data_IF_366830911844
#
_entry.id   IF_366830911844
#
_cell.length_a   1.000
_cell.length_b   1.000
_cell.length_c   1.000
_cell.angle_alpha   90.00
_cell.angle_beta   90.00
_cell.angle_gamma   90.00
#
_symmetry.space_group_name_H-M   'P 1'
#
loop_
_entity.id
_entity.type
_entity.pdbx_description
1 polymer ?
#
# COMPACT_ATOMS: atom_id res chain seq x y z
N UNK A 1 -18.20 -27.51 17.39
CA UNK A 1 -17.63 -26.23 17.41
C UNK A 1 -16.48 -25.63 16.45
N UNK A 2 -17.32 -25.11 15.89
CA UNK A 2 -17.41 -24.62 14.15
C UNK A 2 -16.64 -22.55 14.11
N UNK A 3 -15.24 -23.24 13.96
CA UNK A 3 -14.87 -21.69 13.77
C UNK A 3 -15.51 -20.99 12.68
N UNK A 4 -15.88 -19.59 13.08
CA UNK A 4 -16.54 -18.92 11.71
C UNK A 4 -15.45 -18.68 10.22
N UNK A 5 -15.35 -19.51 9.26
CA UNK A 5 -14.28 -19.48 8.25
C UNK A 5 -14.69 -18.18 7.79
N UNK A 6 -13.46 -17.40 7.84
CA UNK A 6 -13.56 -15.82 7.27
C UNK A 6 -13.00 -16.16 5.44
N UNK A 7 -14.07 -16.45 4.56
CA UNK A 7 -13.61 -16.16 3.34
C UNK A 7 -13.11 -15.28 2.90
N UNK A 8 -12.26 -14.93 2.69
CA UNK A 8 -11.21 -13.89 2.23
C UNK A 8 -11.12 -14.46 0.88
N UNK A 9 -11.79 -13.56 -0.11
CA UNK A 9 -11.76 -13.65 -1.63
C UNK A 9 -10.67 -13.15 -1.59
N UNK A 10 -10.02 -14.20 -2.52
CA UNK A 10 -9.18 -13.76 -3.72
C UNK A 10 -7.38 -13.25 -3.25
N UNK A 11 -6.95 -13.82 -3.08
CA UNK A 11 -5.34 -13.05 -3.19
C UNK A 11 -5.16 -13.36 -5.02
N UNK A 12 -5.61 -12.02 -5.40
CA UNK A 12 -4.48 -12.08 -6.80
C UNK A 12 -3.39 -12.11 -6.31
N UNK A 13 -2.51 -13.06 -6.93
CA UNK A 13 -1.33 -13.27 -6.97
C UNK A 13 -0.74 -12.54 -8.32
N UNK A 14 -0.61 -11.11 -8.25
CA UNK A 14 -0.22 -10.56 -9.07
C UNK A 14 1.48 -10.76 -8.74
N UNK A 15 1.66 -12.47 -9.80
CA UNK A 15 3.27 -12.28 -9.86
C UNK A 15 3.40 -10.44 -10.86
N UNK A 16 3.90 -9.43 -9.98
CA UNK A 16 4.74 -8.58 -10.27
C UNK A 16 6.22 -9.08 -11.36
N UNK A 17 5.47 -9.24 -12.75
CA UNK A 17 6.75 -9.98 -13.54
C UNK A 17 7.72 -8.39 -13.42
N UNK A 18 9.02 -8.79 -12.94
CA UNK A 18 9.90 -7.58 -12.66
C UNK A 18 10.20 -7.24 -14.71
N UNK A 19 9.17 -6.74 -14.59
CA UNK A 19 8.83 -6.58 -16.54
C UNK A 19 9.07 -4.82 -16.56
N UNK A 20 10.02 -4.64 -17.50
CA UNK A 20 10.24 -3.54 -17.97
C UNK A 20 8.50 -3.08 -18.09
N UNK A 21 8.26 -1.59 -18.02
CA UNK A 21 6.98 -1.45 -18.47
C UNK A 21 6.93 -1.17 -19.99
N UNK A 22 6.74 -1.48 -21.11
CA UNK A 22 6.55 -1.15 -22.22
C UNK A 22 5.07 -0.91 -22.08
N UNK A 23 4.74 0.78 -22.60
CA UNK A 23 3.28 0.68 -21.80
C UNK A 23 2.65 0.94 -23.75
N UNK A 24 1.51 0.70 -23.90
CA UNK A 24 1.14 0.68 -25.56
C UNK A 24 0.44 2.00 -25.78
N UNK A 25 0.94 2.80 -26.54
CA UNK A 25 0.00 4.23 -26.85
C UNK A 25 0.03 4.09 -28.54
N UNK A 26 -0.56 5.42 -28.87
CA UNK A 26 -1.16 5.26 -30.55
C UNK A 26 -0.99 6.82 -30.51
N UNK A 27 -1.64 7.12 -31.70
CA UNK A 27 -1.54 8.71 -32.19
C UNK A 27 -0.77 10.35 -31.80
N UNK A 28 0.50 9.61 -31.32
CA UNK A 28 1.52 10.32 -30.28
C UNK A 28 1.20 10.68 -29.16
N UNK A 29 0.57 10.07 -28.47
CA UNK A 29 0.33 9.94 -27.37
C UNK A 29 2.11 9.33 -26.06
N UNK A 30 2.48 9.96 -25.34
CA UNK A 30 3.20 9.82 -24.51
C UNK A 30 2.85 9.59 -23.05
N UNK A 31 3.34 8.38 -22.42
CA UNK A 31 2.21 8.00 -20.98
C UNK A 31 2.80 8.48 -20.19
N UNK A 32 2.85 8.44 -18.69
CA UNK A 32 3.34 9.46 -17.55
C UNK A 32 4.86 8.36 -17.42
N UNK A 33 5.73 9.19 -16.86
CA UNK A 33 7.29 8.82 -16.71
C UNK A 33 8.09 7.95 -17.71
N UNK A 34 7.14 8.33 -19.24
CA UNK A 34 8.28 7.75 -20.21
C UNK A 34 9.51 8.10 -20.13
N UNK A 35 10.97 7.26 -20.19
CA UNK A 35 11.99 7.40 -20.41
C UNK A 35 12.74 8.14 -21.62
N UNK A 36 12.90 9.57 -20.91
CA UNK A 36 13.69 10.33 -21.90
C UNK A 36 15.00 10.01 -22.66
N UNK A 37 14.92 9.71 -23.90
CA UNK A 37 16.37 9.25 -24.91
C UNK A 37 16.88 10.08 -25.45
N UNK A 38 16.33 11.29 -25.65
CA UNK A 38 17.14 12.75 -26.12
C UNK A 38 16.58 13.59 -26.53
N UNK A 39 16.55 14.40 -27.63
CA UNK A 39 15.76 15.33 -27.98
C UNK A 39 16.26 15.79 -29.64
N UNK A 40 15.27 16.26 -30.06
CA UNK A 40 14.89 16.72 -31.55
C UNK A 40 15.91 17.79 -32.05
N UNK A 41 16.62 17.62 -32.42
CA UNK A 41 18.06 18.91 -33.25
C UNK A 41 16.39 20.06 -34.65
N UNK A 42 15.45 19.78 -35.18
CA UNK A 42 14.54 19.86 -35.87
C UNK A 42 13.55 20.88 -35.35
N UNK A 43 13.53 20.43 -34.02
CA UNK A 43 12.10 21.18 -33.34
C UNK A 43 12.42 21.20 -31.94
N UNK A 44 13.19 22.55 -31.99
CA UNK A 44 13.73 23.40 -30.74
C UNK A 44 14.18 22.94 -29.51
N UNK A 45 14.88 21.25 -29.71
CA UNK A 45 14.99 20.60 -28.71
C UNK A 45 13.86 19.81 -28.36
N UNK A 46 12.68 19.59 -28.67
CA UNK A 46 11.77 18.66 -28.28
C UNK A 46 12.42 17.38 -27.43
N UNK A 47 11.93 16.81 -26.41
CA UNK A 47 11.99 15.42 -25.56
C UNK A 47 11.64 14.92 -26.33
N UNK A 48 12.70 13.44 -27.22
CA UNK A 48 12.33 12.17 -27.42
C UNK A 48 12.51 11.24 -26.67
N UNK A 49 11.06 10.23 -27.14
CA UNK A 49 11.19 9.32 -25.88
C UNK A 49 11.31 8.20 -25.87
N UNK A 50 11.88 7.41 -25.64
CA UNK A 50 12.35 5.56 -25.86
C UNK A 50 10.47 5.21 -26.43
N UNK A 51 10.95 4.62 -27.64
CA UNK A 51 9.50 3.97 -28.22
C UNK A 51 10.16 2.68 -28.96
N UNK A 52 9.26 1.52 -29.15
CA UNK A 52 9.13 -0.02 -29.63
C UNK A 52 8.17 0.09 -30.91
N UNK A 53 8.28 -0.87 -31.60
CA UNK A 53 7.05 -0.86 -32.16
C UNK A 53 7.63 -2.29 -33.23
N UNK A 54 6.30 -3.21 -34.09
CA UNK A 54 6.33 -3.98 -34.80
C UNK A 54 6.53 -3.98 -36.41
N UNK A 55 7.41 -4.18 -37.32
CA UNK A 55 7.57 -3.85 -38.85
C UNK A 55 7.39 -5.34 -39.26
N UNK A 56 6.18 -5.76 -39.56
CA UNK A 56 5.88 -6.91 -40.36
C UNK A 56 6.49 -8.01 -39.24
N UNK A 57 6.46 -8.05 -38.22
CA UNK A 57 6.38 -9.13 -37.64
C UNK A 57 8.57 -8.69 -36.81
N UNK A 58 9.03 -7.76 -37.22
CA UNK A 58 10.17 -7.62 -36.72
C UNK A 58 10.23 -6.17 -35.81
N UNK A 59 10.44 -6.17 -34.61
CA UNK A 59 10.57 -5.33 -33.45
C UNK A 59 11.60 -4.47 -33.33
N UNK A 60 11.44 -3.56 -33.31
CA UNK A 60 12.48 -2.18 -33.47
C UNK A 60 12.61 -1.36 -32.59
N UNK A 61 12.94 -0.49 -31.48
CA UNK A 61 13.04 0.60 -31.02
C UNK A 61 14.00 1.78 -31.55
N UNK A 62 13.14 2.68 -31.05
CA UNK A 62 13.63 3.88 -32.08
C UNK A 62 12.84 5.05 -30.96
N UNK A 63 12.45 6.43 -31.45
CA UNK A 63 11.93 7.88 -30.75
C UNK A 63 10.25 7.64 -30.69
N UNK A 64 10.01 8.55 -29.62
CA UNK A 64 8.69 9.42 -30.52
C UNK A 64 8.85 10.23 -29.30
N UNK A 65 8.13 11.63 -30.04
CA UNK A 65 8.05 13.08 -29.05
C UNK A 65 6.34 13.43 -29.36
N UNK A 66 6.31 14.64 -28.78
CA UNK A 66 5.31 15.44 -28.42
C UNK A 66 4.78 15.96 -29.82
N UNK A 67 5.43 15.74 -30.74
CA UNK A 67 5.27 16.61 -32.42
C UNK A 67 5.04 15.28 -33.36
N UNK A 68 4.94 13.77 -32.86
CA UNK A 68 5.09 12.66 -33.48
C UNK A 68 3.87 12.16 -33.81
N UNK A 69 3.22 11.68 -34.81
CA UNK A 69 2.02 10.84 -34.69
C UNK A 69 2.20 9.28 -33.72
N UNK A 70 3.58 8.75 -34.23
CA UNK A 70 4.05 7.35 -34.09
C UNK A 70 5.51 7.31 -33.57
N UNK A 71 5.06 6.08 -33.18
CA UNK A 71 7.09 5.82 -33.02
C UNK A 71 7.97 5.45 -34.53
N UNK A 72 8.71 6.29 -34.36
CA UNK A 72 9.27 6.29 -35.48
C UNK A 72 10.65 5.19 -34.78
N UNK A 73 10.87 4.01 -36.23
CA UNK A 73 11.78 3.61 -36.30
C UNK A 73 12.71 3.48 -36.95
N UNK A 74 14.27 2.51 -36.91
CA UNK A 74 14.86 2.87 -38.30
C UNK A 74 14.75 1.37 -38.03
N UNK A 75 14.44 1.01 -39.93
CA UNK A 75 14.59 -0.20 -40.48
C UNK A 75 14.61 -0.38 -41.80
N UNK A 76 15.69 -1.38 -42.43
CA UNK A 76 16.29 -1.68 -43.62
C UNK A 76 16.90 -0.43 -44.50
N UNK A 77 17.41 0.47 -43.93
CA UNK A 77 17.85 2.29 -44.75
C UNK A 77 16.82 3.46 -44.52
N UNK A 78 15.46 3.10 -44.20
CA UNK A 78 14.39 3.83 -43.34
C UNK A 78 14.08 4.41 -42.57
N UNK A 79 13.61 5.64 -41.99
CA UNK A 79 12.86 5.87 -40.81
C UNK A 79 11.24 5.59 -41.11
N UNK A 80 10.62 4.27 -40.60
CA UNK A 80 9.49 3.58 -40.75
C UNK A 80 8.95 4.51 -39.39
N UNK A 81 7.24 5.20 -39.67
CA UNK A 81 6.84 5.61 -38.52
C UNK A 81 5.51 4.79 -38.09
N UNK A 82 5.20 3.99 -37.06
CA UNK A 82 4.63 2.73 -36.52
C UNK A 82 3.35 3.66 -35.31
N UNK A 83 2.01 2.80 -35.69
CA UNK A 83 1.15 3.23 -35.18
C UNK A 83 0.53 2.08 -35.15
N UNK A 84 -0.13 1.65 -34.02
CA UNK A 84 0.03 1.80 -32.51
C UNK A 84 1.73 0.90 -32.08
N UNK A 85 2.37 1.37 -31.24
CA UNK A 85 3.75 1.42 -30.48
C UNK A 85 3.93 1.61 -29.00
N UNK A 86 4.65 1.30 -28.48
CA UNK A 86 5.05 1.08 -26.85
C UNK A 86 5.87 1.98 -26.59
N UNK A 87 6.07 2.73 -25.37
CA UNK A 87 6.56 3.76 -24.70
C UNK A 87 7.26 3.18 -23.66
N UNK A 88 8.62 3.33 -23.72
CA UNK A 88 9.27 2.50 -22.27
C UNK A 88 8.84 3.52 -21.36
N UNK A 89 8.43 3.14 -19.91
CA UNK A 89 8.30 3.87 -18.78
C UNK A 89 9.26 3.68 -17.80
N UNK A 90 9.49 4.49 -16.92
CA UNK A 90 10.18 4.17 -15.83
C UNK A 90 9.61 4.74 -14.13
N UNK A 91 8.70 4.34 -13.72
CA UNK A 91 7.70 5.21 -12.62
C UNK A 91 9.31 5.15 -11.57
N UNK A 92 8.69 5.79 -10.77
CA UNK A 92 9.63 6.09 -9.90
C UNK A 92 10.03 5.39 -8.63
N UNK A 93 8.56 4.16 -8.07
CA UNK A 93 8.76 2.85 -7.60
C UNK A 93 9.38 1.89 -8.47
N UNK A 94 9.83 1.56 -8.79
CA UNK A 94 10.50 0.61 -9.70
C UNK A 94 12.09 0.34 -8.78
N UNK A 95 12.05 -0.96 -8.48
CA UNK A 95 13.14 -1.46 -8.12
C UNK A 95 14.51 -1.62 -8.92
N UNK A 96 14.77 -0.27 -9.80
CA UNK A 96 15.35 -0.54 -10.58
C UNK A 96 15.96 0.81 -11.13
N UNK A 97 16.40 1.33 -11.69
CA UNK A 97 17.11 2.63 -12.58
C UNK A 97 17.31 2.55 -13.74
N UNK A 98 17.18 3.21 -14.35
CA UNK A 98 17.28 3.35 -15.97
C UNK A 98 18.49 4.18 -16.13
N UNK A 99 19.94 3.43 -16.48
CA UNK A 99 21.25 4.81 -17.26
C UNK A 99 21.57 4.74 -18.01
N UNK A 100 22.12 5.38 -19.17
CA UNK A 100 22.80 5.35 -19.97
C UNK A 100 24.19 5.09 -19.98
N UNK A 101 24.75 4.27 -20.24
CA UNK A 101 26.14 3.87 -20.27
C UNK A 101 26.63 3.66 -21.77
N UNK A 102 28.22 4.50 -21.82
CA UNK A 102 28.49 4.08 -23.14
C UNK A 102 29.54 3.12 -23.21
N UNK A 103 30.12 2.70 -23.99
CA UNK A 103 31.14 1.64 -24.08
C UNK A 103 31.42 1.90 -25.71
N UNK A 104 32.82 0.97 -26.09
CA UNK A 104 33.36 0.52 -26.98
C UNK A 104 33.36 -1.07 -26.79
N UNK A 105 31.93 -1.52 -27.45
CA UNK A 105 31.35 -2.92 -27.59
C UNK A 105 32.11 -3.29 -28.37
N UNK A 106 33.18 -4.27 -28.73
CA UNK A 106 33.22 -5.57 -29.63
C UNK A 106 32.16 -6.55 -29.67
N UNK A 107 31.68 -7.19 -30.60
CA UNK A 107 31.25 -8.34 -31.14
C UNK A 107 30.62 -9.47 -29.73
N UNK A 108 29.29 -8.23 -29.41
CA UNK A 108 28.66 -9.32 -28.70
C UNK A 108 28.66 -8.77 -27.21
N UNK A 109 29.39 -7.68 -26.62
CA UNK A 109 29.31 -7.02 -25.54
C UNK A 109 28.70 -5.70 -25.29
N UNK A 110 27.39 -6.35 -24.93
CA UNK A 110 26.50 -5.38 -24.14
C UNK A 110 26.56 -5.41 -22.86
N UNK A 111 26.20 -4.43 -22.23
CA UNK A 111 26.16 -4.75 -20.43
C UNK A 111 25.22 -5.78 -20.45
N UNK A 112 25.41 -6.84 -19.90
CA UNK A 112 24.55 -8.01 -18.92
C UNK A 112 22.98 -7.60 -19.00
N UNK A 113 23.25 -6.34 -18.08
CA UNK A 113 22.04 -5.91 -17.72
C UNK A 113 21.44 -4.48 -18.69
N UNK A 114 21.64 -4.59 -20.31
CA UNK A 114 21.30 -3.62 -21.17
C UNK A 114 19.94 -3.89 -21.11
N UNK A 115 18.94 -3.00 -21.39
CA UNK A 115 17.58 -3.09 -21.64
C UNK A 115 17.18 -3.73 -23.02
N UNK A 116 16.78 -5.03 -23.08
CA UNK A 116 16.79 -5.60 -24.48
C UNK A 116 15.01 -5.85 -24.80
N UNK A 117 14.59 -4.99 -26.17
CA UNK A 117 13.15 -5.59 -26.38
C UNK A 117 12.88 -7.01 -27.15
N UNK A 118 13.98 -7.44 -27.89
CA UNK A 118 13.74 -8.24 -28.60
C UNK A 118 15.69 -8.92 -28.86
N UNK A 119 15.35 -10.44 -29.25
CA UNK A 119 16.60 -11.37 -28.92
C UNK A 119 17.79 -10.33 -29.86
N UNK A 120 18.52 -10.27 -28.74
CA UNK A 120 19.88 -9.53 -29.10
C UNK A 120 19.68 -8.54 -29.48
N UNK A 121 18.36 -7.34 -29.07
CA UNK A 121 18.91 -6.07 -29.92
C UNK A 121 18.17 -5.07 -28.74
N UNK A 122 18.63 -4.32 -28.08
CA UNK A 122 18.87 -3.67 -27.34
C UNK A 122 18.79 -2.26 -27.36
N UNK A 123 18.04 -1.20 -26.34
CA UNK A 123 17.95 0.09 -26.26
C UNK A 123 18.76 1.18 -26.09
N UNK A 124 19.24 1.96 -27.34
CA UNK A 124 20.15 2.89 -27.31
C UNK A 124 20.52 4.20 -28.12
N UNK A 125 21.00 4.75 -27.51
CA UNK A 125 21.08 6.37 -28.61
C UNK A 125 22.43 6.49 -28.69
N UNK A 126 22.47 7.67 -29.52
CA UNK A 126 23.67 8.57 -30.31
C UNK A 126 23.70 9.64 -30.08
N UNK A 127 24.73 10.29 -29.99
CA UNK A 127 24.77 11.76 -29.97
C UNK A 127 24.97 12.35 -31.15
N UNK A 128 24.02 13.35 -31.73
CA UNK A 128 24.43 13.41 -33.06
C UNK A 128 24.61 15.35 -32.68
N UNK A 129 25.36 16.04 -32.78
CA UNK A 129 25.75 17.31 -32.95
C UNK A 129 24.78 17.73 -31.72
N UNK A 130 24.93 17.37 -30.34
CA UNK A 130 24.52 17.69 -29.67
C UNK A 130 23.52 17.49 -28.73
N UNK A 131 22.61 16.52 -29.82
CA UNK A 131 21.63 15.88 -29.44
C UNK A 131 21.57 14.40 -29.69
N UNK A 132 20.73 13.91 -28.93
CA UNK A 132 20.96 11.96 -28.57
C UNK A 132 19.63 11.87 -29.00
N UNK A 133 20.07 10.92 -29.94
CA UNK A 133 18.54 10.28 -30.86
C UNK A 133 18.47 8.79 -30.52
N UNK A 134 17.74 8.29 -29.39
CA UNK A 134 16.87 6.55 -29.83
C UNK A 134 17.04 6.10 -30.79
N UNK A 135 17.54 4.80 -30.53
CA UNK A 135 17.17 3.60 -31.69
C UNK A 135 17.61 2.08 -30.98
N UNK A 136 18.21 1.31 -32.33
CA UNK A 136 18.60 0.09 -31.35
C UNK A 136 20.01 -0.19 -31.49
N UNK A 137 20.19 -1.20 -30.85
CA UNK A 137 21.55 -1.84 -30.71
C UNK A 137 21.21 -3.16 -31.30
N UNK A 138 22.58 -3.47 -32.33
CA UNK A 138 22.02 -4.87 -33.03
C UNK A 138 23.15 -5.52 -32.19
N UNK A 139 23.25 -6.73 -31.59
CA UNK A 139 24.16 -7.25 -31.28
C UNK A 139 25.15 -8.25 -32.22
N UNK A 140 24.22 -8.69 -33.09
CA UNK A 140 24.88 -9.41 -33.78
C UNK A 140 25.76 -8.67 -35.24
N UNK A 141 25.28 -7.05 -35.39
CA UNK A 141 26.15 -6.81 -36.12
C UNK A 141 27.44 -5.48 -35.67
N UNK A 142 27.49 -5.37 -34.46
CA UNK A 142 28.08 -4.23 -34.29
C UNK A 142 28.08 -3.34 -34.06
N UNK A 143 26.58 -3.05 -34.08
CA UNK A 143 26.55 -1.39 -34.50
C UNK A 143 25.08 -0.92 -34.01
N UNK A 144 24.95 0.39 -33.78
CA UNK A 144 23.57 1.03 -33.31
C UNK A 144 23.06 1.52 -34.65
N UNK A 145 21.63 1.22 -34.44
CA UNK A 145 20.89 1.80 -35.51
C UNK A 145 19.86 3.03 -34.48
N UNK A 146 19.79 4.20 -35.96
CA UNK A 146 19.05 5.39 -35.66
C UNK A 146 18.12 6.25 -36.58
N UNK A 147 17.04 6.57 -36.35
CA UNK A 147 15.81 6.92 -37.53
C UNK A 147 16.35 8.28 -37.69
N UNK A 148 16.37 9.02 -38.22
CA UNK A 148 16.64 10.14 -38.68
C UNK A 148 16.32 10.69 -40.08
N UNK A 149 15.42 12.06 -40.30
CA UNK A 149 15.70 12.37 -40.98
C UNK A 149 14.90 11.83 -42.81
N UNK A 150 14.07 10.92 -42.39
CA UNK A 150 13.31 10.02 -43.11
C UNK A 150 14.43 8.60 -43.33
N UNK A 151 15.38 8.08 -43.21
CA UNK A 151 16.32 7.06 -43.22
C UNK A 151 16.94 6.82 -41.89
N UNK A 152 17.49 5.26 -42.30
CA UNK A 152 17.89 5.04 -41.20
C UNK A 152 19.48 4.86 -41.34
N UNK A 153 20.10 4.95 -39.73
CA UNK A 153 21.72 5.46 -39.83
C UNK A 153 22.26 4.77 -39.05
N UNK A 154 23.71 4.40 -39.02
CA UNK A 154 24.19 3.36 -38.11
C UNK A 154 25.35 3.90 -37.39
N UNK A 155 25.53 3.42 -36.69
CA UNK A 155 27.27 3.91 -36.03
C UNK A 155 27.88 3.15 -35.59
N UNK A 156 29.25 2.35 -35.73
CA UNK A 156 30.07 1.35 -35.07
C UNK A 156 30.27 1.90 -33.61
N UNK A 157 30.55 2.94 -33.55
CA UNK A 157 31.02 3.28 -32.01
C UNK A 157 30.43 4.84 -31.47
N UNK A 158 30.77 5.18 -30.29
CA UNK A 158 30.20 6.35 -29.42
C UNK A 158 28.26 6.60 -28.71
N UNK A 159 28.33 5.23 -29.55
CA UNK A 159 26.63 5.25 -28.90
C UNK A 159 26.64 4.81 -27.49
N UNK A 160 25.49 4.41 -26.79
CA UNK A 160 24.84 4.49 -25.36
C UNK A 160 24.24 3.34 -25.29
N UNK A 161 24.02 2.24 -24.55
CA UNK A 161 23.29 1.67 -24.03
C UNK A 161 22.49 2.20 -22.54
N UNK A 162 21.00 1.46 -22.76
CA UNK A 162 20.34 1.83 -21.54
C UNK A 162 20.77 0.60 -21.16
N UNK A 163 20.73 0.69 -19.51
CA UNK A 163 20.68 -0.27 -18.78
C UNK A 163 20.25 -0.13 -17.74
N UNK A 164 19.65 -1.63 -16.80
CA UNK A 164 18.85 -1.97 -15.76
C UNK A 164 19.34 -1.66 -14.43
N UNK A 165 19.77 -0.68 -13.36
CA UNK A 165 20.63 -1.03 -12.20
C UNK A 165 19.97 -1.13 -11.22
N UNK A 166 20.31 -1.98 -10.51
CA UNK A 166 19.56 -2.79 -9.36
C UNK A 166 19.42 -1.92 -8.35
N UNK A 167 18.02 -1.30 -7.96
CA UNK A 167 17.57 -0.62 -6.81
C UNK A 167 16.70 -0.55 -5.92
N UNK A 168 16.96 -2.12 -5.21
CA UNK A 168 15.66 -2.37 -4.31
C UNK A 168 15.18 -1.53 -2.74
N UNK A 169 14.25 -1.85 -2.74
CA UNK A 169 13.53 -1.15 -2.00
C UNK A 169 13.53 -1.82 -0.47
N UNK A 170 14.08 -1.07 0.39
CA UNK A 170 14.12 -1.36 1.82
C UNK A 170 13.31 -0.84 2.43
N UNK A 171 12.20 -0.03 2.79
CA UNK A 171 11.07 -0.09 3.38
C UNK A 171 9.99 1.01 2.84
N UNK A 172 9.37 1.01 3.22
CA UNK A 172 7.79 2.42 3.30
C UNK A 172 7.67 3.64 4.45
N UNK A 173 7.72 4.61 4.23
CA UNK A 173 7.35 5.28 5.27
C UNK A 173 6.47 5.90 4.75
N UNK A 174 5.12 5.85 5.23
CA UNK A 174 3.93 6.86 4.99
C UNK A 174 3.99 7.66 6.30
N UNK A 175 3.76 8.93 6.01
CA UNK A 175 3.61 10.64 6.70
C UNK A 175 2.63 11.77 6.48
N UNK A 176 2.52 12.51 6.40
CA UNK A 176 1.66 13.39 6.57
C UNK A 176 0.28 13.47 6.44
N UNK A 177 0.20 12.18 6.89
CA UNK A 177 -1.56 11.66 7.10
C UNK A 177 -2.64 13.09 7.35
N UNK A 178 -3.60 12.79 6.56
CA UNK A 178 -4.91 13.86 6.53
C UNK A 178 -5.92 13.35 6.28
N UNK A 179 -7.05 12.86 7.60
CA UNK A 179 -8.19 12.32 7.72
C UNK A 179 -9.06 13.01 7.11
N UNK A 180 -9.99 12.39 6.16
CA UNK A 180 -11.27 13.07 5.72
C UNK A 180 -12.20 12.42 6.66
N UNK A 181 -13.22 13.15 7.31
CA UNK A 181 -13.78 12.45 8.51
C UNK A 181 -14.96 12.78 7.59
N UNK A 182 -15.40 13.54 6.76
CA UNK A 182 -17.02 13.65 6.14
C UNK A 182 -16.89 12.21 5.10
N UNK A 183 -15.96 11.41 5.07
CA UNK A 183 -16.18 9.79 4.15
C UNK A 183 -16.65 8.82 5.27
N UNK A 184 -15.84 9.42 6.54
CA UNK A 184 -15.51 8.21 7.79
C UNK A 184 -17.16 8.21 8.13
N UNK A 185 -17.00 6.53 8.17
CA UNK A 185 -17.97 5.46 9.08
C UNK A 185 -17.37 4.59 10.17
N UNK A 186 -18.67 3.95 10.71
CA UNK A 186 -18.43 3.20 11.67
C UNK A 186 -19.94 2.14 11.27
N UNK A 187 -19.13 1.10 11.94
CA UNK A 187 -20.40 -0.33 11.81
C UNK A 187 -20.19 -0.82 13.32
N UNK A 188 -21.19 -1.40 14.00
CA UNK A 188 -21.54 -1.97 15.19
C UNK A 188 -21.80 -3.62 14.94
N UNK A 189 -21.54 -4.53 15.61
CA UNK A 189 -21.64 -5.67 15.87
C UNK A 189 -23.47 -4.95 16.54
N UNK A 190 -24.42 -6.34 16.10
CA UNK A 190 -25.44 -6.07 16.92
C UNK A 190 -26.12 -6.86 18.45
N UNK A 191 -24.72 -7.81 18.44
CA UNK A 191 -24.46 -8.41 20.03
C UNK A 191 -23.26 -7.84 20.44
N UNK A 192 -23.73 -7.60 22.14
CA UNK A 192 -22.58 -7.63 23.09
C UNK A 192 -22.11 -8.70 23.42
N UNK A 193 -20.78 -8.24 23.53
CA UNK A 193 -19.41 -9.18 23.54
C UNK A 193 -19.67 -9.21 24.82
N UNK A 194 -19.27 -10.33 25.96
CA UNK A 194 -18.48 -10.18 27.43
C UNK A 194 -17.28 -10.17 27.50
N UNK A 195 -16.51 -8.67 27.83
CA UNK A 195 -15.32 -8.73 27.51
C UNK A 195 -14.92 -9.29 29.03
N UNK A 196 -15.08 -8.92 30.27
CA UNK A 196 -14.39 -9.76 31.09
C UNK A 196 -15.77 -9.95 32.43
N UNK A 197 -15.39 -10.92 33.49
CA UNK A 197 -16.72 -11.31 34.01
C UNK A 197 -16.00 -11.76 35.61
N UNK A 198 -16.29 -10.98 36.73
CA UNK A 198 -15.92 -11.89 37.91
C UNK A 198 -17.30 -11.80 38.98
N UNK A 199 -17.08 -13.07 40.11
CA UNK A 199 -18.11 -12.94 41.01
C UNK A 199 -17.62 -12.21 42.13
N UNK A 200 -17.82 -12.07 43.20
CA UNK A 200 -17.77 -11.60 44.48
C UNK A 200 -18.88 -11.89 45.54
N UNK A 201 -18.52 -12.22 46.43
CA UNK A 201 -18.85 -13.03 47.53
C UNK A 201 -18.61 -12.37 48.52
N UNK A 202 -20.27 -11.64 49.74
CA UNK A 202 -20.40 -11.46 50.80
C UNK A 202 -20.65 -12.37 51.97
N UNK A 203 -19.61 -13.06 52.80
CA UNK A 203 -19.93 -13.82 53.45
C UNK A 203 -20.03 -13.50 55.04
N UNK A 204 -19.90 -11.90 55.16
CA UNK A 204 -20.20 -11.00 56.43
C UNK A 204 -21.68 -10.61 56.76
N UNK A 205 -22.22 -10.73 58.32
CA UNK A 205 -23.12 -10.51 58.68
C UNK A 205 -23.62 -8.83 58.37
N UNK A 206 -22.86 -8.07 57.54
CA UNK A 206 -22.73 -6.62 57.44
C UNK A 206 -22.55 -6.68 55.96
N UNK A 207 -23.54 -5.22 55.78
CA UNK A 207 -23.31 -4.83 54.63
C UNK A 207 -21.39 -3.97 53.88
N UNK A 208 -20.56 -4.39 52.76
CA UNK A 208 -19.93 -4.33 52.57
C UNK A 208 -19.32 -3.51 51.32
N UNK A 209 -18.54 -2.51 50.87
CA UNK A 209 -18.20 -1.66 49.74
C UNK A 209 -17.04 -2.61 49.45
N UNK A 210 -16.98 -3.11 48.10
CA UNK A 210 -15.75 -3.60 47.22
C UNK A 210 -15.34 -2.45 46.56
N UNK A 211 -14.78 -2.87 45.69
CA UNK A 211 -13.92 -2.40 44.56
C UNK A 211 -13.38 -3.32 43.49
N UNK A 212 -13.91 -3.57 42.30
CA UNK A 212 -13.73 -4.60 41.14
C UNK A 212 -12.88 -3.98 39.94
N UNK A 213 -11.55 -4.48 39.48
CA UNK A 213 -10.85 -4.52 38.73
C UNK A 213 -11.60 -5.72 37.38
N UNK A 214 -12.16 -4.78 36.49
CA UNK A 214 -12.23 -6.00 35.29
C UNK A 214 -11.36 -5.37 34.34
N UNK A 215 -10.56 -5.80 33.55
CA UNK A 215 -9.53 -6.48 32.76
C UNK A 215 -10.36 -6.37 31.21
N UNK A 216 -10.35 -5.59 30.56
CA UNK A 216 -10.56 -5.05 28.96
C UNK A 216 -9.57 -5.41 28.08
N UNK A 217 -9.35 -6.11 27.52
CA UNK A 217 -8.92 -6.40 26.46
C UNK A 217 -9.46 -6.69 24.88
N UNK A 218 -8.68 -5.54 24.76
CA UNK A 218 -8.90 -4.83 23.36
C UNK A 218 -8.19 -5.53 22.10
N UNK A 219 -8.46 -5.81 21.05
CA UNK A 219 -8.37 -6.00 20.03
C UNK A 219 -8.53 -5.47 18.10
N UNK A 220 -7.27 -4.40 18.57
CA UNK A 220 -7.14 -3.71 17.59
C UNK A 220 -6.61 -3.63 16.14
N UNK A 221 -7.46 -4.48 15.18
CA UNK A 221 -6.31 -4.72 13.73
C UNK A 221 -6.53 -3.36 12.83
N UNK A 222 -5.33 -2.29 13.28
CA UNK A 222 -5.59 -1.26 12.25
C UNK A 222 -4.84 -1.37 10.88
N UNK A 223 -5.37 -0.92 9.25
CA UNK A 223 -4.70 -0.77 8.48
C UNK A 223 -4.73 -0.02 7.56
N UNK A 224 -3.43 0.65 7.12
CA UNK A 224 -3.90 1.80 6.22
C UNK A 224 -3.94 0.90 4.71
N UNK A 225 -4.75 0.95 3.82
CA UNK A 225 -4.83 0.57 2.47
C UNK A 225 -4.56 0.81 1.62
N UNK A 226 -4.68 -0.02 0.86
CA UNK A 226 -4.19 0.62 -0.60
C UNK A 226 -3.67 1.54 -1.05
N UNK A 227 -2.62 1.83 -1.59
CA UNK A 227 -2.56 3.50 -2.23
C UNK A 227 -2.95 3.78 -3.91
N UNK A 228 -4.34 4.81 -3.50
CA UNK A 228 -4.51 4.52 -5.16
C UNK A 228 -3.02 5.70 -5.83
N UNK A 229 -2.29 4.81 -7.64
CA UNK A 229 -1.51 5.56 -7.74
C UNK A 229 -0.07 5.05 -8.31
N UNK A 230 0.00 3.97 -7.17
CA UNK A 230 1.24 3.70 -7.09
C UNK A 230 1.37 1.83 -6.40
N UNK A 231 2.02 0.79 -6.79
CA UNK A 231 1.96 -0.46 -6.55
C UNK A 231 2.51 -0.42 -5.24
N UNK A 232 2.63 -0.74 -3.86
CA UNK A 232 3.22 -1.13 -2.93
C UNK A 232 3.94 -3.15 -3.20
N UNK A 233 5.17 -3.29 -3.01
CA UNK A 233 5.47 -4.85 -2.93
C UNK A 233 4.92 -5.38 -1.80
N UNK A 234 4.52 -6.65 -1.39
CA UNK A 234 4.33 -7.21 -0.67
C UNK A 234 5.14 -7.55 -0.20
N UNK A 235 5.23 -8.16 1.15
CA UNK A 235 6.46 -8.46 1.96
C UNK A 235 8.01 -7.27 2.35
N UNK A 236 7.27 -6.17 2.28
CA UNK A 236 8.16 -4.91 2.16
C UNK A 236 7.37 -4.25 3.78
N UNK A 237 8.58 -4.07 4.76
CA UNK A 237 7.82 -3.22 6.05
C UNK A 237 7.59 -1.94 5.29
N UNK A 238 6.68 -1.31 6.14
CA UNK A 238 5.83 0.02 6.35
C UNK A 238 6.08 1.08 8.04
N UNK A 239 6.51 1.82 7.51
CA UNK A 239 6.38 2.89 8.87
C UNK A 239 5.33 3.56 9.09
N UNK A 240 4.27 4.01 9.66
CA UNK A 240 3.27 5.04 9.30
C UNK A 240 3.68 5.51 10.47
N UNK A 241 4.30 7.05 10.87
CA UNK A 241 3.90 8.19 10.98
C UNK A 241 2.71 8.81 11.16
N UNK A 242 1.49 8.20 11.88
CA UNK A 242 0.22 9.10 12.01
C UNK A 242 -0.80 8.93 13.98
N UNK A 243 -0.95 9.72 14.01
CA UNK A 243 -2.07 9.30 14.62
C UNK A 243 -3.34 8.51 14.55
N UNK A 244 -3.85 7.35 14.84
CA UNK A 244 -5.36 7.06 15.04
C UNK A 244 -6.17 7.57 15.07
N UNK A 245 -7.30 7.70 14.07
CA UNK A 245 -8.41 8.17 14.06
C UNK A 245 -9.84 7.35 14.89
N UNK A 246 -10.40 7.21 15.69
CA UNK A 246 -11.65 6.87 16.68
C UNK A 246 -12.79 7.55 16.69
N UNK A 247 -13.83 7.08 16.85
CA UNK A 247 -14.82 7.81 16.86
C UNK A 247 -15.57 8.00 18.44
N UNK A 248 -15.25 9.48 19.31
CA UNK A 248 -15.24 9.58 20.06
C UNK A 248 -17.08 9.71 20.72
N UNK A 249 -17.61 8.64 21.01
CA UNK A 249 -18.90 8.70 21.38
C UNK A 249 -19.41 9.54 22.51
N UNK A 250 -18.73 9.83 23.62
CA UNK A 250 -19.09 10.55 24.48
C UNK A 250 -19.49 11.82 23.91
N UNK A 251 -18.82 12.46 22.70
CA UNK A 251 -18.88 13.84 22.37
C UNK A 251 -19.34 13.64 20.55
N UNK A 252 -19.92 12.39 19.99
CA UNK A 252 -20.62 12.38 19.24
C UNK A 252 -19.41 13.03 17.64
N UNK A 253 -18.00 13.04 17.79
CA UNK A 253 -17.66 13.57 16.59
C UNK A 253 -16.17 12.24 16.38
N UNK A 254 -15.69 12.41 15.23
CA UNK A 254 -13.95 11.83 15.15
C UNK A 254 -13.20 12.51 15.72
N UNK A 255 -12.51 12.16 16.44
CA UNK A 255 -10.98 12.64 17.05
C UNK A 255 -9.49 11.74 16.41
N UNK A 256 -8.62 12.16 16.30
CA UNK A 256 -7.28 11.60 16.33
C UNK A 256 -6.41 11.59 17.44
N UNK A 257 -5.67 10.56 17.99
CA UNK A 257 -4.68 10.26 18.87
C UNK A 257 -3.48 11.29 18.66
N UNK A 258 -2.26 11.07 19.77
CA UNK A 258 -1.31 11.83 19.23
C UNK A 258 -0.82 11.29 18.14
N UNK A 259 0.16 11.70 17.74
CA UNK A 259 1.66 11.25 16.39
C UNK A 259 1.97 9.86 17.50
N UNK A 260 1.78 8.64 16.60
CA UNK A 260 2.35 7.72 16.68
C UNK A 260 3.42 6.55 15.80
N UNK A 261 4.33 5.73 15.95
CA UNK A 261 5.04 5.21 14.84
C UNK A 261 4.54 3.81 15.03
N UNK A 262 3.69 3.55 13.90
CA UNK A 262 3.17 2.29 13.33
C UNK A 262 4.16 1.57 12.56
N UNK A 263 4.37 0.17 12.74
CA UNK A 263 5.21 -0.70 11.71
C UNK A 263 4.99 -1.86 11.32
N UNK A 264 4.19 -2.54 10.40
CA UNK A 264 3.90 -3.77 9.77
C UNK A 264 4.44 -4.10 8.34
N UNK A 265 4.66 -5.31 8.07
CA UNK A 265 4.59 -5.73 6.77
C UNK A 265 3.66 -5.92 5.80
N UNK A 266 3.48 -4.88 4.67
CA UNK A 266 2.63 -5.13 4.02
C UNK A 266 2.17 -6.42 3.06
N UNK A 267 1.21 -6.48 3.08
CA UNK A 267 0.19 -8.00 2.58
C UNK A 267 -0.24 -8.83 4.06
N UNK A 268 0.43 -8.40 4.68
CA UNK A 268 0.07 -9.23 6.51
C UNK A 268 -0.77 -8.82 7.42
N UNK A 269 -1.82 -9.85 7.89
CA UNK A 269 -2.92 -9.56 9.08
C UNK A 269 -2.01 -9.14 9.98
N UNK A 270 -2.11 -7.83 10.81
CA UNK A 270 -1.65 -7.31 11.70
C UNK A 270 -2.77 -7.13 12.86
N UNK A 271 -2.52 -8.40 14.34
CA UNK A 271 -3.41 -7.52 15.15
C UNK A 271 -2.78 -7.45 16.34
N UNK A 272 -3.37 -5.91 17.23
CA UNK A 272 -2.46 -5.51 17.97
C UNK A 272 -3.67 -5.84 19.07
N UNK A 273 -2.79 -6.39 20.45
CA UNK A 273 -4.06 -6.55 21.29
C UNK A 273 -3.36 -5.26 22.93
N UNK A 274 -4.71 -4.38 23.03
CA UNK A 274 -4.40 -3.50 23.94
C UNK A 274 -5.66 -4.11 25.53
N UNK A 275 -4.58 -3.78 26.56
CA UNK A 275 -5.36 -4.16 27.70
C UNK A 275 -5.43 -2.55 28.64
N UNK A 276 -6.63 -2.64 29.42
CA UNK A 276 -7.38 -1.62 29.89
C UNK A 276 -8.01 -2.35 30.87
N UNK A 277 -7.91 -1.44 32.77
CA UNK A 277 -8.47 -2.11 33.61
C UNK A 277 -9.18 -0.94 34.35
N UNK A 278 -10.37 -1.50 34.68
CA UNK A 278 -11.66 -0.37 34.81
C UNK A 278 -12.08 -0.94 36.57
N UNK A 279 -12.43 -0.07 37.30
CA UNK A 279 -12.74 -0.28 38.49
C UNK A 279 -14.34 0.10 38.46
N UNK A 280 -14.91 -1.10 38.91
CA UNK A 280 -16.30 -1.06 39.48
C UNK A 280 -16.47 -1.09 40.91
N UNK A 281 -16.75 0.20 41.70
CA UNK A 281 -17.13 0.26 43.16
C UNK A 281 -18.96 -0.09 43.27
N UNK A 282 -18.90 -1.52 44.17
CA UNK A 282 -20.54 -1.57 44.71
C UNK A 282 -20.57 -2.06 46.07
N UNK A 283 -21.71 -1.78 46.33
CA UNK A 283 -22.40 -1.98 47.57
C UNK A 283 -23.01 -3.40 47.72
N UNK A 284 -22.31 -4.28 48.92
CA UNK A 284 -22.70 -5.81 48.60
C UNK A 284 -23.50 -6.18 50.13
N UNK A 285 -25.24 -6.96 49.99
CA UNK A 285 -25.47 -6.81 50.96
C UNK A 285 -24.67 -7.83 51.78
N UNK A 286 -25.14 -8.44 53.48
CA UNK A 286 -25.09 -9.19 53.98
C UNK A 286 -25.28 -10.76 53.07
N UNK A 287 -24.30 -11.76 53.51
CA UNK A 287 -24.74 -13.13 53.03
C UNK A 287 -25.04 -13.10 51.53
N UNK A 288 -24.56 -12.33 50.59
CA UNK A 288 -24.83 -11.91 49.09
C UNK A 288 -23.79 -12.56 48.19
N UNK A 289 -24.21 -12.85 47.03
CA UNK A 289 -23.14 -13.27 45.66
C UNK A 289 -23.74 -12.12 44.78
N UNK A 290 -22.70 -11.62 44.10
CA UNK A 290 -23.18 -10.70 43.07
C UNK A 290 -22.32 -11.30 41.56
N UNK A 291 -22.56 -11.14 40.25
CA UNK A 291 -21.72 -11.43 39.02
C UNK A 291 -21.64 -10.02 38.45
N UNK A 292 -20.54 -9.45 38.30
CA UNK A 292 -20.55 -8.12 37.90
C UNK A 292 -19.98 -8.51 36.20
N UNK A 293 -20.32 -8.36 35.06
CA UNK A 293 -19.70 -8.01 33.67
C UNK A 293 -19.52 -7.25 33.12
N UNK A 294 -18.80 -6.85 32.07
CA UNK A 294 -18.86 -5.58 30.96
C UNK A 294 -18.38 -6.39 29.77
N UNK A 295 -19.87 -6.07 28.92
CA UNK A 295 -20.36 -6.04 27.38
C UNK A 295 -19.53 -5.06 26.72
N UNK A 296 -19.24 -5.31 25.51
CA UNK A 296 -18.99 -4.54 24.63
C UNK A 296 -19.47 -4.83 23.11
N UNK A 297 -19.45 -4.02 22.05
CA UNK A 297 -19.99 -4.46 20.80
C UNK A 297 -18.74 -4.22 19.82
N UNK A 298 -18.52 -5.41 18.90
CA UNK A 298 -17.48 -5.13 17.81
C UNK A 298 -17.45 -3.49 17.04
N UNK A 299 -16.57 -2.83 17.22
CA UNK A 299 -16.52 -1.06 15.81
C UNK A 299 -16.00 -1.69 14.58
N UNK A 300 -16.65 -1.76 13.55
CA UNK A 300 -15.80 -1.55 12.49
C UNK A 300 -15.27 0.06 11.90
N UNK A 301 -14.20 0.46 11.49
CA UNK A 301 -13.85 1.54 11.34
C UNK A 301 -13.47 2.17 10.02
N UNK A 302 -13.64 2.89 9.32
CA UNK A 302 -13.69 3.00 7.51
C UNK A 302 -13.07 4.57 7.61
N UNK A 303 -11.78 4.52 7.78
CA UNK A 303 -12.01 6.75 7.81
C UNK A 303 -10.68 7.05 6.22
N UNK A 304 -11.12 7.19 5.40
CA UNK A 304 -10.33 7.61 3.92
C UNK A 304 -9.32 8.73 4.53
N UNK A 305 -8.12 8.73 3.72
CA UNK A 305 -6.94 9.62 4.41
C UNK A 305 -6.33 9.71 2.42
N UNK A 306 -5.67 11.10 3.20
CA UNK A 306 -4.41 11.31 1.88
C UNK A 306 -3.42 11.24 2.54
N UNK A 307 -2.24 10.69 2.02
CA UNK A 307 -0.94 10.89 3.08
C UNK A 307 0.32 10.78 1.77
N UNK A 308 1.69 11.08 2.19
CA UNK A 308 2.49 10.64 1.48
C UNK A 308 3.77 9.89 1.73
N UNK A 309 3.76 9.12 0.84
CA UNK A 309 4.99 7.75 1.10
C UNK A 309 5.89 7.85 0.48
N UNK A 310 6.86 7.98 1.60
CA UNK A 310 8.40 7.90 0.97
C UNK A 310 8.82 6.27 0.67
N UNK A 311 9.58 6.13 -0.40
CA UNK A 311 9.88 4.99 -0.64
C UNK A 311 11.59 4.89 -0.52
N UNK A 312 11.80 3.80 0.62
CA UNK A 312 13.52 4.15 0.38
C UNK A 312 13.64 2.79 0.28
N UNK A 313 15.33 2.96 -0.68
CA UNK A 313 15.85 1.99 -0.76
C UNK A 313 17.61 1.84 -0.43
N UNK A 314 17.39 0.82 -0.42
CA UNK A 314 18.53 0.09 0.71
C UNK A 314 20.10 0.72 0.04
N UNK A 315 20.35 1.79 -1.05
CA UNK A 315 20.92 2.72 -1.39
C UNK A 315 21.63 3.85 -0.37
N UNK A 316 20.15 4.13 0.39
CA UNK A 316 20.32 5.22 0.92
C UNK A 316 19.30 6.21 0.35
N UNK A 317 19.16 6.10 -0.88
CA UNK A 317 18.44 7.39 -1.62
C UNK A 317 17.08 7.02 -1.27
N UNK A 318 15.85 7.86 -1.87
CA UNK A 318 14.41 7.72 -1.21
C UNK A 318 13.97 8.38 -2.25
N UNK A 319 12.30 7.90 -2.53
CA UNK A 319 11.51 8.37 -3.29
C UNK A 319 10.15 9.22 -3.09
N UNK A 320 10.07 10.42 -2.48
CA UNK A 320 8.64 10.66 -2.33
C UNK A 320 7.55 10.85 -3.05
N UNK A 321 6.53 10.12 -2.72
CA UNK A 321 5.11 10.16 -3.85
C UNK A 321 3.80 11.04 -3.19
N UNK A 322 3.15 12.03 -3.29
CA UNK A 322 2.70 12.63 -2.65
C UNK A 322 1.16 12.63 -3.04
N UNK A 323 0.18 13.09 -2.08
CA UNK A 323 -1.05 12.89 -2.80
C UNK A 323 -1.50 11.48 -2.97
N UNK A 324 -1.07 10.69 -1.90
CA UNK A 324 -1.55 9.50 -2.04
C UNK A 324 -3.07 8.74 -1.45
N UNK A 325 -4.09 8.58 -1.96
CA UNK A 325 -4.95 8.12 -0.81
C UNK A 325 -5.80 6.63 -1.10
N UNK A 326 -6.03 6.75 0.09
CA UNK A 326 -6.41 5.26 1.19
C UNK A 326 -7.53 5.08 1.69
N UNK A 327 -7.69 3.90 2.28
CA UNK A 327 -8.65 4.17 4.14
C UNK A 327 -8.22 3.36 4.76
N UNK A 328 -8.03 4.13 5.98
CA UNK A 328 -7.64 3.82 7.29
C UNK A 328 -8.74 2.55 7.97
N UNK A 329 -8.85 1.08 8.08
CA UNK A 329 -9.81 0.67 8.55
C UNK A 329 -9.12 0.03 10.07
N UNK A 330 -9.92 -0.02 11.08
CA UNK A 330 -9.69 -0.50 12.40
C UNK A 330 -10.99 -1.01 12.88
N UNK A 331 -10.45 -2.02 13.61
CA UNK A 331 -11.57 -2.79 14.67
C UNK A 331 -11.59 -2.67 16.10
N UNK A 332 -12.44 -2.24 16.90
CA UNK A 332 -11.88 -2.02 17.95
C UNK A 332 -13.30 -2.43 19.02
N UNK A 333 -13.64 -2.58 20.54
CA UNK A 333 -14.23 -2.72 20.90
C UNK A 333 -14.85 -1.06 21.50
N UNK A 334 -15.95 -1.40 21.98
CA UNK A 334 -17.06 0.52 21.76
C UNK A 334 -18.12 0.05 22.85
N UNK A 335 -19.11 0.92 23.14
CA UNK A 335 -20.01 0.68 24.09
C UNK A 335 -19.94 0.08 25.08
N UNK A 336 -19.17 0.18 25.83
CA UNK A 336 -18.96 -0.45 27.02
C UNK A 336 -20.15 -0.63 28.06
N UNK A 337 -20.39 -1.50 28.69
CA UNK A 337 -22.05 -1.58 29.70
C UNK A 337 -21.46 -2.50 30.93
N UNK A 338 -21.65 -2.18 32.18
CA UNK A 338 -21.21 -2.74 33.05
C UNK A 338 -22.40 -3.31 34.11
N UNK A 339 -22.77 -4.50 33.71
CA UNK A 339 -23.55 -5.14 34.62
C UNK A 339 -23.57 -5.73 36.31
N UNK A 340 -24.51 -5.80 36.92
CA UNK A 340 -24.25 -6.04 38.22
C UNK A 340 -25.42 -6.73 38.55
N UNK A 341 -25.63 -7.86 38.59
CA UNK A 341 -26.50 -9.05 38.88
C UNK A 341 -26.23 -9.95 40.13
N UNK A 342 -27.82 -9.34 41.03
CA UNK A 342 -27.99 -10.16 42.42
C UNK A 342 -28.22 -11.68 42.17
N UNK A 343 -26.98 -12.61 42.90
CA UNK A 343 -27.75 -13.81 42.98
C UNK A 343 -27.98 -13.73 44.55
N UNK A 344 -28.79 -14.45 44.86
CA UNK A 344 -28.99 -14.74 46.69
C UNK A 344 -28.75 -15.94 46.82
N UNK A 345 -27.60 -15.49 47.75
CA UNK A 345 -27.06 -17.10 48.23
C UNK A 345 -28.16 -18.27 48.52
N UNK A 346 -28.06 -19.16 47.87
CA UNK A 346 -29.40 -19.99 48.26
C UNK A 346 -29.01 -20.74 49.84
N UNK A 347 -29.60 -20.77 50.81
CA UNK A 347 -29.20 -21.28 51.96
C UNK A 347 -29.25 -22.71 51.16
N UNK A 348 -28.07 -23.12 51.76
CA UNK A 348 -28.74 -24.97 52.04
C UNK A 348 -29.06 -25.29 53.46
N UNK A 349 -30.26 -25.51 53.84
CA UNK A 349 -30.77 -26.33 54.05
C UNK A 349 -32.20 -26.66 54.00
N UNK A 350 -32.57 -28.14 54.20
CA UNK A 350 -34.52 -27.96 54.21
C UNK A 350 -34.90 -27.52 54.96
N UNK A 351 -35.73 -26.45 55.35
CA UNK A 351 -36.89 -26.39 55.32
C UNK A 351 -37.75 -25.29 55.18
N UNK A 352 -39.44 -25.32 54.40
CA UNK A 352 -40.28 -24.26 54.10
C UNK A 352 -40.67 -23.92 55.35
N UNK A 353 -40.26 -22.06 55.24
CA UNK A 353 -40.63 -21.67 56.36
C UNK A 353 -41.52 -20.22 55.43
N UNK A 354 -42.69 -20.29 55.29
CA UNK A 354 -43.45 -18.73 54.60
C UNK A 354 -43.62 -17.56 55.97
N UNK A 355 -42.70 -16.39 55.52
CA UNK A 355 -43.00 -15.27 56.34
C UNK A 355 -43.43 -14.22 55.22
N UNK A 356 -44.47 -13.59 55.63
CA UNK A 356 -44.94 -12.33 55.09
C UNK A 356 -45.06 -11.56 55.95
N UNK A 357 -44.49 -10.42 55.34
CA UNK A 357 -44.22 -8.70 56.16
C UNK A 357 -45.16 -7.94 55.29
N UNK A 358 -45.95 -7.35 56.33
CA UNK A 358 -47.21 -6.15 55.64
C UNK A 358 -46.49 -4.83 55.92
N UNK A 359 -47.27 -4.31 54.47
CA UNK A 359 -46.99 -2.70 54.06
C UNK A 359 -47.62 -1.91 54.99
N UNK A 360 -47.23 -0.33 56.03
CA UNK A 360 -47.55 0.48 55.91
C UNK A 360 -46.53 1.85 56.32
N UNK A 361 -46.81 3.08 55.64
CA UNK A 361 -48.38 3.78 55.45
C UNK A 361 -48.35 4.50 53.96
#
# INVERSE_FOLDING_TARGET
MMMPLFLLTLIATFTTVIGQDWIPASNGDIPDYAVAGGTDDRYYGDTLYVCKGDINGDEASGKVGSHHKGCHLPYCGAEIEVDPYYVLTNPPWQEFTLDWTSGTYKKGSVPSNAVSFSQNHFVGRYNRNGHYIPGKVVQATDRFYYPYDGSEHCEKKGYYVLVKNSRPIDHYELFDVVYNFTGAYQTLSNDPIIMDSQNVVNNSPYITSTSRSLTITETTTSEWSETHRFEMYVGIKVTVRAGIPFFASARGRWEVTGTSTHEYTYGETHTTTVTSTHEVTTLLPPQSKIHTYTTARKANIFVPFTATVRIMFTNGYYQDMKNISGEYTDVHQTSFVTYIDDEPLLEEDGQQGNVSYPCWL
#
